data_IF_321252814289
#
_entry.id   IF_321252814289
#
_cell.length_a   1.000
_cell.length_b   1.000
_cell.length_c   1.000
_cell.angle_alpha   90.00
_cell.angle_beta   90.00
_cell.angle_gamma   90.00
#
_symmetry.space_group_name_H-M   'P 1'
#
loop_
_entity.id
_entity.type
_entity.pdbx_description
1 polymer ?
#
# COMPACT_ATOMS: atom_id res chain seq x y z
N UNK A 1 -16.36 1.43 23.20
CA UNK A 1 -16.99 1.36 21.47
C UNK A 1 -16.15 0.54 21.58
N UNK A 2 -15.68 -0.50 21.01
CA UNK A 2 -15.24 -1.28 20.26
C UNK A 2 -15.10 -1.00 18.25
N UNK A 3 -14.19 -0.74 18.04
CA UNK A 3 -14.41 -0.66 16.72
C UNK A 3 -13.81 -1.97 16.17
N UNK A 4 -14.61 -2.97 16.13
CA UNK A 4 -14.19 -4.01 14.88
C UNK A 4 -14.94 -3.52 13.79
N UNK A 5 -14.08 -4.05 12.62
CA UNK A 5 -14.63 -4.10 11.49
C UNK A 5 -14.76 -5.15 11.22
N UNK A 6 -16.24 -5.43 11.09
CA UNK A 6 -16.76 -6.94 10.55
C UNK A 6 -16.89 -6.82 9.13
N UNK A 7 -15.85 -7.30 8.17
CA UNK A 7 -15.60 -7.56 7.14
C UNK A 7 -15.94 -8.99 6.96
N UNK A 8 -17.16 -9.28 6.29
CA UNK A 8 -17.90 -10.54 5.84
C UNK A 8 -16.89 -11.22 4.38
N UNK A 9 -17.08 -12.62 5.01
CA UNK A 9 -16.23 -13.52 3.89
C UNK A 9 -17.14 -13.25 2.54
N UNK A 10 -15.79 -13.08 1.64
CA UNK A 10 -16.41 -12.80 0.18
C UNK A 10 -16.86 -14.20 -0.43
N UNK A 11 -17.85 -14.31 -1.51
CA UNK A 11 -18.37 -14.92 -1.96
C UNK A 11 -17.97 -14.69 -3.60
N UNK A 12 -16.88 -15.00 -3.87
CA UNK A 12 -16.09 -15.64 -4.83
C UNK A 12 -14.90 -16.25 -5.15
N UNK A 13 -14.63 -16.66 -6.66
CA UNK A 13 -13.94 -17.57 -6.10
C UNK A 13 -12.36 -17.35 -6.24
N UNK A 14 -12.07 -16.39 -5.71
CA UNK A 14 -10.85 -16.16 -5.75
C UNK A 14 -9.71 -15.30 -4.39
N UNK A 15 -10.42 -15.78 -3.32
CA UNK A 15 -10.10 -15.80 -2.04
C UNK A 15 -8.55 -16.39 -1.13
N UNK A 16 -7.89 -15.78 -0.84
CA UNK A 16 -6.71 -16.40 -0.66
C UNK A 16 -6.82 -16.74 1.02
N UNK A 17 -6.84 -17.97 1.02
CA UNK A 17 -6.88 -18.64 2.47
C UNK A 17 -6.23 -17.52 3.68
N UNK A 18 -7.15 -16.88 4.71
CA UNK A 18 -6.86 -16.49 5.86
C UNK A 18 -6.63 -14.45 5.33
N UNK A 19 -6.36 -14.23 4.36
CA UNK A 19 -6.39 -12.79 4.04
C UNK A 19 -7.81 -12.14 3.68
N UNK A 20 -8.42 -11.03 4.36
CA UNK A 20 -10.13 -11.08 3.52
C UNK A 20 -9.47 -9.94 2.41
N UNK A 21 -8.63 -8.83 2.67
CA UNK A 21 -8.46 -7.95 1.80
C UNK A 21 -7.02 -7.36 1.14
N UNK A 22 -6.77 -7.41 -0.01
CA UNK A 22 -5.38 -7.50 -0.38
C UNK A 22 -5.35 -6.62 -0.96
N UNK A 23 -4.57 -4.83 -0.63
CA UNK A 23 -4.59 -3.60 -1.16
C UNK A 23 -3.22 -3.74 -1.42
N UNK A 24 -3.25 -2.89 -2.64
CA UNK A 24 -1.94 -2.66 -3.71
C UNK A 24 -1.61 -1.31 -3.48
N UNK A 25 -0.38 -0.64 -2.72
CA UNK A 25 0.19 0.73 -2.76
C UNK A 25 1.34 0.61 -3.61
N UNK A 26 0.84 1.61 -4.72
CA UNK A 26 1.50 2.07 -6.12
C UNK A 26 1.98 2.89 -6.20
N UNK A 27 2.47 3.10 -7.47
CA UNK A 27 3.17 4.98 -7.64
C UNK A 27 3.79 5.03 -9.02
N UNK A 28 3.38 6.33 -9.44
CA UNK A 28 4.18 6.35 -10.82
C UNK A 28 5.45 7.01 -11.00
N UNK A 29 6.36 7.51 -9.83
CA UNK A 29 7.64 7.16 -9.82
C UNK A 29 7.97 6.55 -8.69
N UNK A 30 9.48 6.47 -8.91
CA UNK A 30 10.78 6.62 -7.43
C UNK A 30 10.58 7.13 -6.82
N UNK A 31 11.08 7.44 -5.94
CA UNK A 31 11.27 8.59 -4.24
C UNK A 31 10.16 9.75 -4.07
N UNK A 32 8.83 8.97 -4.48
CA UNK A 32 7.34 9.57 -3.66
C UNK A 32 7.49 9.18 -2.61
N UNK A 33 7.88 8.38 -1.85
CA UNK A 33 7.98 8.23 -0.19
C UNK A 33 6.52 6.82 -0.20
N UNK A 34 5.91 5.72 -1.21
CA UNK A 34 5.42 4.81 -1.46
C UNK A 34 5.62 4.08 -0.35
N UNK A 35 6.48 3.43 -0.15
CA UNK A 35 7.17 2.48 0.76
C UNK A 35 6.93 2.82 2.51
N UNK A 36 7.23 4.27 2.69
CA UNK A 36 7.18 5.02 4.44
C UNK A 36 5.20 5.49 3.99
N UNK A 37 4.47 4.94 3.24
CA UNK A 37 3.44 5.18 3.27
C UNK A 37 2.45 4.24 3.26
N UNK A 38 3.23 3.18 2.95
CA UNK A 38 2.62 1.66 2.98
C UNK A 38 3.08 1.13 4.03
N UNK A 39 4.09 1.48 4.86
CA UNK A 39 4.68 1.28 6.27
C UNK A 39 3.52 1.47 7.11
N UNK A 40 3.91 2.93 7.03
CA UNK A 40 3.55 3.90 8.17
C UNK A 40 1.15 3.56 8.39
N UNK A 41 0.53 3.41 6.75
CA UNK A 41 -0.34 2.61 6.44
C UNK A 41 -0.63 1.41 7.27
N UNK A 42 -0.09 0.61 6.98
CA UNK A 42 -0.31 -0.57 7.69
C UNK A 42 0.06 -0.89 9.25
N UNK A 43 0.95 0.06 10.22
CA UNK A 43 0.91 0.29 11.30
C UNK A 43 -0.43 1.13 11.89
N UNK A 44 -0.80 2.09 11.34
CA UNK A 44 -1.49 2.54 11.29
C UNK A 44 -3.31 1.98 11.71
N UNK A 45 -3.29 1.00 10.75
CA UNK A 45 -4.59 -0.23 10.72
C UNK A 45 -4.89 -1.09 11.61
N UNK A 46 -3.09 -1.22 11.91
CA UNK A 46 -2.87 -2.37 13.38
C UNK A 46 -3.52 -1.59 14.80
N UNK A 47 -2.72 -0.35 14.70
CA UNK A 47 -2.92 0.48 15.99
C UNK A 47 -4.44 0.72 16.22
N UNK A 48 -5.23 0.84 14.56
CA UNK A 48 -6.96 0.58 14.92
C UNK A 48 -7.41 -0.50 15.50
N UNK A 49 -6.43 -1.41 15.69
CA UNK A 49 -6.94 -2.91 15.81
C UNK A 49 -7.17 -4.04 14.94
N UNK A 50 -6.59 -3.96 13.61
CA UNK A 50 -7.03 -4.51 12.96
C UNK A 50 -5.76 -5.42 12.65
N UNK A 51 -5.84 -7.00 12.28
CA UNK A 51 -4.49 -7.82 12.08
C UNK A 51 -4.21 -7.53 10.13
N UNK A 52 -2.88 -7.11 10.33
CA UNK A 52 -2.37 -6.65 9.36
C UNK A 52 -1.30 -7.16 8.88
N UNK A 53 -1.01 -7.78 7.43
CA UNK A 53 0.25 -8.12 7.06
C UNK A 53 0.69 -6.85 6.06
N UNK A 54 2.12 -7.13 6.08
CA UNK A 54 2.88 -6.18 4.95
C UNK A 54 3.75 -6.91 3.59
N UNK A 55 3.73 -6.63 2.82
CA UNK A 55 4.45 -7.72 1.78
C UNK A 55 4.75 -6.10 1.05
N UNK A 56 6.48 -6.33 0.98
CA UNK A 56 7.51 -5.89 0.17
C UNK A 56 7.51 -6.62 -1.35
N UNK A 57 7.31 -5.70 -2.38
CA UNK A 57 7.08 -6.58 -3.75
C UNK A 57 8.28 -5.44 -4.29
N UNK A 58 8.54 -4.37 -3.82
CA UNK A 58 9.95 -3.22 -4.42
C UNK A 58 11.13 -4.52 -4.44
N UNK A 59 11.86 -5.08 -5.87
CA UNK A 59 12.77 -5.53 -5.64
C UNK A 59 14.06 -4.65 -5.85
N UNK A 60 13.77 -3.13 -6.68
CA UNK A 60 14.75 -2.16 -6.87
C UNK A 60 15.29 -2.06 -6.05
N UNK A 61 14.76 -1.96 -4.17
CA UNK A 61 14.60 -0.65 -3.72
C UNK A 61 13.91 -1.63 -2.48
N UNK A 62 14.24 -2.55 -2.29
CA UNK A 62 13.41 -3.13 -0.84
C UNK A 62 14.01 -2.40 0.44
N UNK A 63 12.39 -1.76 0.83
CA UNK A 63 13.36 -0.47 2.11
C UNK A 63 12.30 -0.63 3.08
N UNK A 64 11.23 -1.72 3.50
CA UNK A 64 10.15 -2.33 4.36
C UNK A 64 10.77 -2.85 5.05
N UNK A 65 11.61 -3.84 4.93
CA UNK A 65 12.54 -4.51 6.39
C UNK A 65 13.41 -3.43 7.21
N UNK A 66 13.90 -2.52 6.74
CA UNK A 66 14.70 -1.55 7.10
C UNK A 66 13.89 -0.70 7.92
N UNK A 67 12.67 -0.07 7.34
CA UNK A 67 11.64 0.82 7.72
C UNK A 67 10.86 0.48 9.11
N UNK A 68 11.05 -0.83 9.29
CA UNK A 68 10.54 -1.57 10.48
C UNK A 68 11.50 -2.47 11.38
N UNK A 69 13.09 -1.90 11.25
CA UNK A 69 13.88 -2.52 12.15
C UNK A 69 14.52 -3.85 11.84
N UNK A 70 14.06 -4.40 10.88
CA UNK A 70 14.28 -6.15 10.85
C UNK A 70 14.96 -6.52 9.34
N UNK A 71 15.53 -5.48 8.94
CA UNK A 71 16.91 -5.69 7.95
C UNK A 71 17.72 -7.17 8.11
N UNK A 72 18.24 -7.10 9.07
CA UNK A 72 19.11 -8.08 9.72
C UNK A 72 18.44 -9.95 9.62
N UNK A 73 17.06 -9.71 10.23
CA UNK A 73 16.34 -10.43 10.66
C UNK A 73 16.33 -11.77 8.92
N UNK A 74 15.67 -12.73 9.06
CA UNK A 74 15.58 -13.98 7.76
C UNK A 74 13.96 -14.84 8.35
N UNK A 75 13.15 -14.68 7.39
CA UNK A 75 11.86 -16.00 7.43
C UNK A 75 12.57 -17.33 7.57
N UNK A 76 11.97 -18.04 8.46
CA UNK A 76 12.29 -19.03 8.63
C UNK A 76 11.28 -20.24 7.91
N UNK A 77 11.36 -21.61 7.68
CA UNK A 77 10.15 -21.92 6.88
C UNK A 77 10.11 -23.61 7.83
N UNK A 78 8.72 -23.88 7.32
CA UNK A 78 8.42 -25.42 8.22
C UNK A 78 7.93 -26.02 7.16
N UNK A 79 8.77 -27.22 6.33
CA UNK A 79 7.94 -27.63 5.25
C UNK A 79 7.96 -26.40 3.98
N UNK A 80 6.76 -26.72 3.54
CA UNK A 80 6.17 -25.57 2.22
C UNK A 80 6.10 -24.25 2.92
N UNK A 81 5.56 -23.97 3.99
CA UNK A 81 5.31 -22.80 5.13
C UNK A 81 6.59 -22.27 5.05
N UNK A 82 6.27 -20.65 4.91
CA UNK A 82 7.30 -19.42 4.99
C UNK A 82 6.63 -18.57 6.13
N UNK A 83 7.61 -18.71 7.56
CA UNK A 83 7.02 -18.20 8.81
C UNK A 83 7.18 -16.51 8.41
N UNK A 84 6.52 -15.70 8.35
CA UNK A 84 6.80 -14.47 7.76
C UNK A 84 7.98 -14.01 9.38
N UNK A 85 7.88 -12.91 9.08
CA UNK A 85 8.87 -11.88 10.27
C UNK A 85 8.13 -11.07 11.13
N UNK A 86 7.82 -10.86 12.29
CA UNK A 86 6.87 -9.85 13.12
C UNK A 86 7.24 -8.72 13.52
N UNK A 87 7.17 -7.97 13.04
CA UNK A 87 7.84 -6.13 13.48
C UNK A 87 6.36 -5.37 13.86
N UNK A 88 6.50 -4.59 15.30
CA UNK A 88 5.60 -4.07 15.72
C UNK A 88 4.11 -4.31 15.86
N UNK A 89 3.97 -5.43 15.77
CA UNK A 89 2.41 -6.21 16.08
C UNK A 89 1.84 -6.43 14.39
N UNK A 90 2.69 -6.65 13.30
CA UNK A 90 2.12 -6.56 12.06
C UNK A 90 3.49 -8.03 11.67
N UNK A 91 2.71 -8.65 10.73
CA UNK A 91 3.13 -9.90 9.93
C UNK A 91 4.55 -8.91 8.17
N UNK A 92 4.87 -9.36 8.28
CA UNK A 92 6.31 -8.93 7.20
C UNK A 92 6.62 -9.89 6.32
N UNK A 93 6.52 -9.73 5.04
CA UNK A 93 7.32 -10.55 4.15
C UNK A 93 7.87 -9.41 3.27
N UNK A 94 9.19 -9.42 2.27
CA UNK A 94 9.77 -9.17 1.51
C UNK A 94 10.73 -9.66 0.73
N UNK A 95 10.88 -9.63 -1.00
CA UNK A 95 11.36 -9.96 -1.42
C UNK A 95 13.19 -9.15 -0.45
N UNK A 96 13.29 -8.75 0.03
CA UNK A 96 15.05 -8.18 0.25
C UNK A 96 15.26 -9.17 1.46
N UNK A 97 14.59 -9.57 1.96
CA UNK A 97 14.61 -10.97 2.53
C UNK A 97 15.83 -11.97 1.95
N UNK A 98 15.29 -12.66 0.80
CA UNK A 98 15.65 -13.22 -0.15
C UNK A 98 17.29 -13.20 -1.11
N UNK A 99 17.34 -11.67 -1.22
CA UNK A 99 18.60 -11.35 -1.99
C UNK A 99 19.88 -11.48 -1.15
N UNK A 100 20.61 -11.92 -2.18
CA UNK A 100 22.07 -12.35 -1.55
C UNK A 100 22.73 -11.15 -0.93
N UNK A 101 23.67 -11.15 0.28
CA UNK A 101 24.28 -9.95 0.60
C UNK A 101 25.39 -9.99 -0.58
N UNK A 102 25.11 -9.20 -1.79
CA UNK A 102 26.20 -8.66 -2.25
C UNK A 102 27.15 -9.58 -3.57
N UNK A 103 26.34 -9.52 -4.57
CA UNK A 103 27.65 -9.92 -5.39
C UNK A 103 26.97 -11.34 -6.80
N UNK A 104 25.93 -11.64 -6.80
CA UNK A 104 25.12 -11.91 -8.10
C UNK A 104 24.18 -11.13 -8.60
N UNK A 105 24.22 -11.02 -9.75
CA UNK A 105 23.40 -10.51 -10.71
C UNK A 105 21.94 -11.20 -10.85
N UNK A 106 21.14 -11.07 -9.90
CA UNK A 106 19.81 -11.95 -10.50
C UNK A 106 19.04 -11.14 -11.39
N UNK A 107 18.73 -11.59 -12.44
CA UNK A 107 18.10 -10.82 -13.93
C UNK A 107 16.29 -10.99 -13.21
N UNK A 108 15.74 -10.34 -12.48
CA UNK A 108 14.21 -10.22 -12.31
C UNK A 108 13.56 -9.82 -12.85
N UNK A 109 12.89 -10.61 -13.70
CA UNK A 109 11.70 -10.43 -14.96
C UNK A 109 10.10 -10.65 -14.00
N UNK A 110 9.09 -9.83 -14.88
CA UNK A 110 7.57 -9.39 -14.52
C UNK A 110 7.42 -10.78 -13.89
N UNK A 111 7.43 -12.15 -14.83
CA UNK A 111 6.73 -13.31 -14.62
C UNK A 111 7.24 -13.94 -12.94
N UNK A 112 8.74 -13.87 -13.20
CA UNK A 112 9.64 -14.49 -11.98
C UNK A 112 8.56 -13.99 -10.96
N UNK A 113 8.62 -12.74 -10.61
CA UNK A 113 8.65 -11.92 -9.29
C UNK A 113 6.86 -11.98 -9.11
N UNK A 114 5.84 -12.22 -9.93
CA UNK A 114 4.89 -12.69 -10.07
C UNK A 114 4.46 -13.81 -9.40
N UNK A 115 5.35 -14.87 -9.86
CA UNK A 115 5.11 -16.59 -9.39
C UNK A 115 6.06 -16.50 -7.99
N UNK A 116 6.77 -15.26 -7.47
CA UNK A 116 6.83 -15.92 -5.96
C UNK A 116 6.43 -15.04 -5.19
N UNK A 117 5.60 -14.00 -5.58
CA UNK A 117 4.91 -12.97 -4.53
C UNK A 117 3.43 -14.02 -4.39
N UNK A 118 3.10 -14.89 -5.92
CA UNK A 118 1.61 -15.58 -5.47
C UNK A 118 1.98 -16.75 -4.40
N UNK A 119 3.53 -17.12 -4.39
CA UNK A 119 4.43 -18.18 -3.40
C UNK A 119 3.79 -17.32 -2.34
N UNK A 120 4.37 -16.02 -2.07
CA UNK A 120 4.14 -15.22 -0.71
C UNK A 120 2.60 -15.54 -0.40
N UNK A 121 1.85 -15.45 -1.09
CA UNK A 121 0.37 -15.50 -0.92
C UNK A 121 -0.31 -15.87 -0.84
N UNK A 122 -0.07 -17.49 -1.08
CA UNK A 122 -0.38 -18.40 -0.72
C UNK A 122 0.69 -19.50 0.77
N UNK A 123 1.75 -18.91 0.59
CA UNK A 123 3.05 -20.34 1.49
C UNK A 123 3.20 -19.88 2.49
N UNK A 124 3.24 -17.97 2.76
CA UNK A 124 3.37 -17.16 4.29
C UNK A 124 2.61 -17.71 5.43
N UNK A 125 2.88 -18.16 6.28
CA UNK A 125 1.59 -18.01 7.17
C UNK A 125 0.95 -17.01 7.92
N UNK A 126 0.34 -16.11 7.13
CA UNK A 126 -0.55 -14.86 7.35
C UNK A 126 -1.25 -15.13 8.31
N UNK A 127 -1.99 -16.20 8.71
CA UNK A 127 -3.15 -16.33 9.39
C UNK A 127 -4.23 -15.78 9.04
N UNK A 128 -5.11 -15.70 9.99
CA UNK A 128 -6.51 -14.84 9.57
C UNK A 128 -6.05 -13.12 9.78
N UNK A 129 -5.72 -12.61 8.40
CA UNK A 129 -5.44 -11.39 8.87
C UNK A 129 -6.51 -10.45 7.66
N UNK A 130 -7.10 -9.12 8.44
CA UNK A 130 -7.75 -8.21 7.77
C UNK A 130 -7.02 -7.48 6.41
N UNK A 131 -6.45 -7.31 6.52
CA UNK A 131 -5.37 -6.95 5.32
C UNK A 131 -4.17 -6.94 5.37
N UNK A 132 -3.67 -6.98 3.73
CA UNK A 132 -2.53 -7.45 3.41
C UNK A 132 -1.97 -5.90 2.27
N UNK A 133 -1.51 -5.16 3.02
CA UNK A 133 -0.82 -4.48 2.13
C UNK A 133 0.31 -4.64 1.56
N UNK A 134 0.33 -4.57 -0.20
CA UNK A 134 1.59 -4.65 -1.21
C UNK A 134 2.00 -3.33 -1.36
N UNK A 135 3.59 -2.91 -1.30
CA UNK A 135 3.89 -2.41 -2.01
C UNK A 135 4.85 -2.50 -3.06
N UNK A 136 4.48 -2.30 -4.06
CA UNK A 136 4.44 -2.68 -5.43
C UNK A 136 6.22 -1.93 -5.85
N UNK A 137 6.78 -2.54 -6.97
CA UNK A 137 7.81 -1.49 -7.40
C UNK A 137 6.89 -0.27 -8.25
N UNK A 138 8.20 0.51 -8.27
CA UNK A 138 7.63 1.79 -8.91
C UNK A 138 7.14 1.65 -10.20
N UNK A 139 6.55 2.77 -11.30
CA UNK A 139 6.20 2.78 -12.36
C UNK A 139 5.22 2.08 -13.24
N UNK A 140 4.74 2.21 -14.01
CA UNK A 140 4.00 1.46 -14.97
C UNK A 140 4.81 0.73 -15.83
N UNK A 141 5.96 0.15 -15.48
CA UNK A 141 6.17 -0.92 -17.16
C UNK A 141 5.41 -1.89 -16.77
N UNK A 142 6.41 -3.36 -17.33
CA UNK A 142 6.06 -4.92 -17.44
C UNK A 142 5.97 -5.20 -16.16
N UNK A 143 6.80 -4.70 -14.79
CA UNK A 143 6.99 -5.62 -13.79
C UNK A 143 5.82 -4.74 -13.00
N UNK A 144 5.54 -3.55 -12.59
CA UNK A 144 4.26 -2.99 -11.35
C UNK A 144 2.80 -3.56 -12.45
N UNK A 145 2.87 -3.77 -14.18
CA UNK A 145 1.68 -4.22 -14.52
C UNK A 145 1.66 -5.73 -14.65
N UNK A 146 2.57 -6.23 -14.92
CA UNK A 146 2.44 -8.03 -14.42
C UNK A 146 2.21 -8.28 -13.11
N UNK A 147 2.93 -7.92 -12.24
CA UNK A 147 2.28 -7.70 -10.81
C UNK A 147 0.27 -7.80 -10.22
N UNK A 148 0.02 -6.84 -10.50
CA UNK A 148 -1.31 -6.19 -10.72
C UNK A 148 -2.27 -7.36 -11.60
N UNK A 149 -2.11 -8.05 -12.83
CA UNK A 149 -2.68 -8.90 -13.18
C UNK A 149 -2.32 -10.33 -12.79
N UNK A 150 -1.53 -10.44 -12.02
CA UNK A 150 -1.21 -12.24 -11.22
C UNK A 150 -1.58 -12.08 -10.07
N UNK A 151 -1.75 -11.05 -9.06
CA UNK A 151 -2.24 -10.73 -7.90
C UNK A 151 -3.42 -10.81 -7.61
N UNK A 152 -5.15 -11.38 -6.86
CA UNK A 152 -6.03 -11.01 -6.36
C UNK A 152 -5.68 -9.84 -5.64
N UNK A 153 -6.35 -8.62 -5.88
CA UNK A 153 -6.29 -7.58 -5.45
C UNK A 153 -7.54 -6.80 -5.19
N UNK A 154 -7.99 -6.60 -3.95
CA UNK A 154 -9.26 -6.06 -3.64
C UNK A 154 -9.72 -4.48 -3.69
N UNK A 155 -8.46 -3.63 -3.89
CA UNK A 155 -7.98 -2.54 -3.99
C UNK A 155 -6.83 -1.99 -3.88
N UNK A 156 -6.59 -0.52 -5.02
CA UNK A 156 -5.38 -0.31 -4.65
C UNK A 156 -5.33 1.42 -4.55
N UNK A 157 -4.22 1.76 -3.69
CA UNK A 157 -4.05 2.69 -3.10
C UNK A 157 -2.74 3.95 -4.02
N UNK A 158 -3.41 5.33 -4.62
CA UNK A 158 -1.87 5.47 -5.32
C UNK A 158 -1.59 6.93 -4.54
N UNK A 159 0.14 6.47 -4.13
CA UNK A 159 1.14 7.43 -3.78
C UNK A 159 1.88 8.25 -4.93
N UNK A 160 1.54 10.07 -4.71
CA UNK A 160 2.28 10.85 -5.58
C UNK A 160 2.66 11.66 -4.80
N UNK A 161 4.10 12.80 -5.22
CA UNK A 161 3.95 13.78 -5.21
C UNK A 161 3.45 15.37 -6.02
N UNK A 162 3.30 16.41 -5.47
CA UNK A 162 2.34 17.84 -6.12
C UNK A 162 3.52 18.18 -7.54
N UNK A 163 3.99 17.64 -7.57
CA UNK A 163 4.91 18.06 -9.10
C UNK A 163 3.81 18.10 -10.45
N UNK A 164 3.74 18.96 -11.11
CA UNK A 164 2.81 18.61 -12.51
C UNK A 164 3.36 17.78 -13.38
N UNK A 165 4.42 17.10 -13.26
CA UNK A 165 5.38 15.85 -13.74
C UNK A 165 4.70 14.59 -12.78
N UNK A 166 4.67 14.83 -11.77
CA UNK A 166 4.26 13.61 -11.02
C UNK A 166 2.66 13.26 -11.10
N UNK A 167 2.00 14.17 -11.35
CA UNK A 167 0.42 14.01 -11.78
C UNK A 167 0.37 13.12 -13.15
N UNK A 168 0.84 13.77 -14.17
CA UNK A 168 1.20 13.19 -15.78
C UNK A 168 0.91 12.12 -15.32
N UNK A 169 2.16 11.35 -14.61
CA UNK A 169 2.65 10.05 -14.79
C UNK A 169 1.45 9.30 -13.23
N UNK A 170 0.75 10.02 -12.76
CA UNK A 170 -0.24 9.65 -11.58
C UNK A 170 -1.43 8.93 -12.85
N UNK A 171 -2.01 9.71 -13.72
CA UNK A 171 -3.33 9.21 -14.76
C UNK A 171 -2.70 8.22 -15.04
N UNK A 172 -1.53 7.96 -15.44
CA UNK A 172 -0.89 6.53 -16.35
C UNK A 172 -0.96 5.58 -15.33
N UNK A 173 -0.62 5.75 -13.93
CA UNK A 173 -0.79 4.67 -13.00
C UNK A 173 -2.59 4.27 -12.76
N UNK A 174 -2.95 5.20 -12.31
CA UNK A 174 -4.15 5.32 -12.07
C UNK A 174 -5.30 4.15 -13.23
N UNK A 175 -4.43 4.63 -14.38
CA UNK A 175 -5.07 3.71 -15.56
C UNK A 175 -4.51 2.27 -16.28
N UNK A 176 -3.71 1.99 -15.44
CA UNK A 176 -3.07 0.73 -15.62
C UNK A 176 -3.48 -0.15 -14.49
N UNK A 177 -3.88 0.10 -13.12
CA UNK A 177 -5.18 -0.33 -12.55
C UNK A 177 -6.05 -0.38 -13.04
N UNK A 178 -7.26 0.51 -13.57
CA UNK A 178 -8.45 0.32 -14.06
C UNK A 178 -8.45 -0.18 -15.30
N UNK A 179 -7.34 -0.39 -16.45
CA UNK A 179 -7.22 -1.15 -17.48
C UNK A 179 -8.11 -2.61 -17.22
N UNK A 180 -8.72 -2.85 -18.68
CA UNK A 180 -9.53 -3.44 -19.44
C UNK A 180 -8.92 -5.12 -18.76
N UNK A 181 -7.32 -5.24 -18.50
CA UNK A 181 -6.69 -6.48 -17.91
C UNK A 181 -6.75 -6.57 -16.78
N UNK A 182 -6.89 -5.44 -15.48
CA UNK A 182 -6.63 -5.54 -14.22
C UNK A 182 -7.93 -5.31 -13.58
N UNK A 183 -8.88 -4.36 -13.86
CA UNK A 183 -10.16 -3.86 -13.20
C UNK A 183 -10.01 -3.49 -11.64
N UNK A 184 -9.15 -3.37 -11.79
CA UNK A 184 -8.65 -2.90 -9.44
C UNK A 184 -9.31 -1.71 -9.54
N UNK A 185 -10.41 -1.59 -8.50
CA UNK A 185 -11.03 -1.02 -7.81
C UNK A 185 -9.57 0.39 -7.26
N UNK A 186 -9.90 1.62 -7.47
CA UNK A 186 -8.96 2.77 -7.16
C UNK A 186 -9.97 3.45 -5.64
N UNK A 187 -9.07 2.53 -4.53
CA UNK A 187 -9.38 3.52 -3.26
C UNK A 187 -8.97 4.75 -2.83
N UNK A 188 -7.87 5.26 -3.75
CA UNK A 188 -7.96 6.59 -4.04
C UNK A 188 -6.43 7.07 -3.96
N UNK A 189 -5.70 8.31 -3.87
CA UNK A 189 -4.88 8.67 -3.95
C UNK A 189 -4.37 9.39 -3.02
N UNK A 190 -2.77 9.37 -2.53
CA UNK A 190 -2.38 9.78 -1.91
C UNK A 190 -1.17 11.22 -2.23
N UNK A 191 -1.28 11.94 -1.83
CA UNK A 191 -0.41 13.21 -2.17
C UNK A 191 0.52 13.36 -0.66
N UNK A 192 1.67 12.81 -1.18
CA UNK A 192 3.12 12.74 -0.47
C UNK A 192 3.83 13.57 -0.56
N UNK A 193 4.65 14.31 0.57
CA UNK A 193 5.74 15.57 0.32
C UNK A 193 5.10 16.56 -0.27
N UNK A 194 3.49 17.03 0.63
CA UNK A 194 2.74 17.96 0.58
C UNK A 194 3.12 19.50 0.23
N UNK A 195 3.51 19.98 1.45
CA UNK A 195 4.20 20.82 2.44
C UNK A 195 4.91 20.60 3.21
N UNK A 196 5.69 21.46 4.04
CA UNK A 196 7.46 21.66 4.71
C UNK A 196 6.76 23.11 5.87
N UNK A 197 6.39 22.27 7.11
CA UNK A 197 6.05 23.42 8.31
C UNK A 197 7.62 23.67 8.39
N UNK A 198 8.01 24.95 8.85
CA UNK A 198 9.63 24.88 9.24
C UNK A 198 9.10 24.79 10.85
N UNK A 199 10.08 24.18 11.57
CA UNK A 199 10.12 23.62 12.99
C UNK A 199 10.37 24.78 14.04
N UNK A 200 10.84 25.90 13.40
CA UNK A 200 11.46 27.10 13.97
C UNK A 200 10.61 28.13 13.53
N UNK A 201 9.72 28.87 12.77
CA UNK A 201 8.80 29.32 12.67
C UNK A 201 7.31 29.07 12.57
N UNK A 202 7.11 28.23 12.59
CA UNK A 202 5.70 27.53 12.26
C UNK A 202 4.96 27.18 10.88
N UNK A 203 6.11 28.44 9.54
CA UNK A 203 5.48 28.49 8.37
C UNK A 203 5.38 27.15 7.62
N UNK A 204 4.34 27.10 6.88
CA UNK A 204 3.87 26.30 6.23
C UNK A 204 4.50 26.78 4.90
N UNK A 205 5.42 25.70 3.76
CA UNK A 205 5.97 26.34 2.55
C UNK A 205 5.37 24.83 1.52
N UNK A 206 4.39 25.77 0.89
CA UNK A 206 3.82 24.37 -0.49
C UNK A 206 5.80 24.34 -1.17
N UNK A 207 6.19 23.19 -1.27
CA UNK A 207 7.42 22.95 -1.88
C UNK A 207 7.63 23.03 -2.96
N UNK A 208 6.17 22.48 -3.95
CA UNK A 208 5.53 22.45 -5.01
C UNK A 208 4.40 23.09 -5.07
N UNK A 209 3.39 23.69 -6.35
CA UNK A 209 2.46 23.96 -6.59
C UNK A 209 1.55 22.79 -5.80
N UNK A 210 1.00 23.51 -4.79
CA UNK A 210 0.25 22.16 -3.96
C UNK A 210 -1.05 21.59 -4.49
N UNK A 211 -1.30 20.82 -4.06
CA UNK A 211 -2.90 20.09 -4.72
C UNK A 211 -2.97 19.27 -5.62
N UNK A 212 -1.91 19.12 -6.85
CA UNK A 212 -1.59 17.81 -7.79
C UNK A 212 -2.28 17.07 -7.58
N UNK A 213 -2.35 16.28 -6.86
CA UNK A 213 -2.76 14.77 -6.29
C UNK A 213 -4.23 15.07 -5.83
N UNK A 214 -4.95 15.75 -5.38
CA UNK A 214 -6.64 16.37 -5.44
C UNK A 214 -6.81 16.75 -6.37
N UNK A 215 -6.48 17.79 -7.54
CA UNK A 215 -6.52 17.95 -8.83
C UNK A 215 -6.56 16.48 -9.92
N UNK A 216 -5.70 15.63 -9.24
CA UNK A 216 -5.90 14.55 -10.03
C UNK A 216 -7.23 13.40 -9.79
N UNK A 217 -7.42 13.11 -8.66
CA UNK A 217 -8.13 12.66 -7.93
C UNK A 217 -9.63 13.38 -8.54
N UNK A 218 -9.70 14.29 -8.54
CA UNK A 218 -11.20 14.86 -9.10
C UNK A 218 -11.24 14.84 -10.69
N UNK A 219 -9.82 15.32 -11.38
CA UNK A 219 -10.04 14.55 -12.67
C UNK A 219 -10.49 13.55 -13.24
N UNK A 220 -9.76 12.42 -12.48
CA UNK A 220 -9.67 10.71 -13.24
C UNK A 220 -11.03 9.92 -11.64
N UNK A 221 -11.83 10.97 -11.43
CA UNK A 221 -13.05 10.64 -10.51
C UNK A 221 -13.23 9.39 -9.71
N UNK A 222 -11.43 10.14 -8.82
CA UNK A 222 -11.23 9.07 -8.11
C UNK A 222 -10.92 9.46 -6.55
N UNK A 223 -11.61 8.89 -5.31
CA UNK A 223 -11.20 9.35 -4.01
C UNK A 223 -9.74 9.68 -3.85
N UNK A 224 -9.94 11.07 -2.73
CA UNK A 224 -8.48 11.68 -2.42
C UNK A 224 -8.61 11.01 -0.97
N UNK A 225 -7.54 10.57 -0.67
CA UNK A 225 -7.21 10.01 0.92
C UNK A 225 -7.06 11.54 1.43
N UNK A 226 -5.52 11.56 1.07
CA UNK A 226 -5.65 12.92 2.09
C UNK A 226 -3.77 13.53 1.75
N UNK A 227 -3.46 14.11 2.25
CA UNK A 227 -2.16 15.11 2.04
C UNK A 227 -1.23 14.61 3.03
N UNK A 228 0.31 14.31 2.81
CA UNK A 228 1.04 14.04 3.76
C UNK A 228 2.17 14.73 3.52
N UNK A 229 3.04 15.84 4.83
CA UNK A 229 4.03 16.84 4.89
C UNK A 229 5.41 15.95 4.63
N UNK A 230 6.38 16.65 3.83
CA UNK A 230 7.54 16.52 4.40
C UNK A 230 8.21 16.98 5.49
N UNK A 231 8.24 15.81 6.44
CA UNK A 231 9.07 16.42 7.70
C UNK A 231 9.71 15.63 8.03
N UNK A 232 11.17 15.56 8.38
CA UNK A 232 12.47 15.24 8.77
C UNK A 232 11.48 14.04 9.82
N UNK A 233 10.95 13.95 10.80
CA UNK A 233 10.74 13.22 11.72
C UNK A 233 10.08 11.67 10.70
N UNK A 234 9.19 11.92 9.64
CA UNK A 234 9.24 10.54 9.25
C UNK A 234 10.25 9.87 8.34
N UNK A 235 10.95 10.93 7.84
CA UNK A 235 12.32 10.62 7.46
C UNK A 235 13.27 9.15 8.73
N UNK A 236 13.66 10.13 9.79
CA UNK A 236 14.03 9.43 10.78
C UNK A 236 13.52 7.80 11.35
N UNK A 237 11.85 8.18 11.73
CA UNK A 237 11.20 7.29 12.25
C UNK A 237 11.43 6.02 10.56
N UNK A 238 11.65 6.10 9.73
CA UNK A 238 11.69 5.26 8.58
C UNK A 238 13.81 4.90 8.70
N UNK A 239 14.41 5.12 8.94
CA UNK A 239 15.68 5.17 9.00
C UNK A 239 16.53 4.57 10.45
N UNK A 240 15.51 4.73 11.23
CA UNK A 240 15.95 4.33 12.87
C UNK A 240 14.66 2.55 12.79
N UNK A 241 13.91 2.69 12.01
CA UNK A 241 13.12 1.16 11.75
C UNK A 241 11.90 1.64 12.87
N UNK A 242 11.37 2.70 13.42
CA UNK A 242 10.25 2.85 14.24
C UNK A 242 9.84 4.12 13.79
N UNK A 243 8.90 3.66 13.14
CA UNK A 243 7.62 4.76 12.22
C UNK A 243 6.99 5.47 12.93
N UNK A 244 6.53 6.43 12.20
CA UNK A 244 6.09 7.95 12.63
C UNK A 244 4.99 7.66 13.68
N UNK A 245 3.79 6.78 13.21
CA UNK A 245 2.61 6.43 13.86
C UNK A 245 3.16 5.43 15.40
N UNK A 246 4.13 5.00 15.30
CA UNK A 246 4.55 4.50 16.46
C UNK A 246 5.41 5.03 17.44
N UNK A 247 6.17 6.03 16.43
CA UNK A 247 7.30 7.10 17.50
C UNK A 247 6.53 8.60 18.28
N UNK A 248 5.85 8.34 17.17
CA UNK A 248 5.32 9.56 18.39
C UNK A 248 3.57 9.34 17.65
N UNK A 249 2.50 8.84 18.40
CA UNK A 249 1.32 7.94 18.05
C UNK A 249 0.28 9.59 18.29
N UNK A 250 0.34 10.32 18.81
CA UNK A 250 -0.18 11.26 19.33
C UNK A 250 0.15 12.91 18.47
N UNK A 251 1.24 12.79 17.90
CA UNK A 251 1.56 13.32 16.46
C UNK A 251 0.33 14.13 15.39
N UNK A 252 0.19 15.11 15.04
CA UNK A 252 -0.40 15.81 13.88
C UNK A 252 -0.23 14.63 13.21
N UNK A 253 1.18 14.23 12.42
CA UNK A 253 1.43 13.50 11.79
C UNK A 253 0.78 12.20 11.53
N UNK A 254 1.31 11.54 12.64
CA UNK A 254 0.61 10.00 12.78
C UNK A 254 -0.74 10.45 12.68
N UNK A 255 -1.53 11.14 13.37
CA UNK A 255 -2.68 11.31 13.19
C UNK A 255 -3.80 11.00 11.38
N UNK A 256 -2.96 12.20 10.75
CA UNK A 256 -2.64 12.30 9.37
C UNK A 256 -2.76 10.86 8.61
N UNK A 257 -1.73 10.44 9.18
CA UNK A 257 -1.67 8.47 8.35
C UNK A 257 -2.76 7.88 8.94
N UNK A 258 -3.60 8.02 10.29
CA UNK A 258 -4.48 7.32 10.93
C UNK A 258 -5.64 7.51 9.86
N UNK A 259 -6.17 9.08 9.41
CA UNK A 259 -6.90 9.42 8.93
C UNK A 259 -6.80 8.74 7.25
N UNK A 260 -5.38 8.84 6.88
CA UNK A 260 -6.01 8.29 5.22
C UNK A 260 -5.90 6.78 5.46
N UNK A 261 -5.76 6.01 6.48
CA UNK A 261 -5.72 4.34 6.41
C UNK A 261 -7.15 4.08 7.11
N UNK A 262 -8.08 4.75 7.95
CA UNK A 262 -9.62 4.72 7.82
C UNK A 262 -9.90 4.89 6.80
N UNK A 263 -9.72 5.79 5.87
CA UNK A 263 -10.37 6.51 4.67
C UNK A 263 -10.48 5.08 3.86
N UNK A 264 -9.08 4.91 3.50
CA UNK A 264 -9.09 3.76 2.91
C UNK A 264 -9.74 2.31 2.65
N UNK A 265 -9.64 1.98 4.46
CA UNK A 265 -10.55 0.99 4.62
C UNK A 265 -11.99 1.08 4.69
N UNK A 266 -12.51 2.43 4.88
CA UNK A 266 -13.73 3.01 4.51
C UNK A 266 -14.47 2.54 3.19
N UNK A 267 -13.26 3.15 2.16
CA UNK A 267 -13.66 2.43 0.80
C UNK A 267 -13.57 1.38 0.29
N UNK A 268 -12.34 0.66 0.77
CA UNK A 268 -12.30 -0.34 0.88
C UNK A 268 -13.99 -1.63 0.88
N UNK A 269 -14.35 -1.04 2.48
CA UNK A 269 -15.62 -1.54 2.65
C UNK A 269 -16.77 -1.23 1.52
N UNK A 270 -16.66 0.29 1.11
CA UNK A 270 -17.73 0.45 0.43
C UNK A 270 -17.43 -0.42 -1.40
N UNK A 271 -16.68 -0.42 -1.89
CA UNK A 271 -16.77 -1.54 -2.99
C UNK A 271 -16.84 -3.24 -2.81
N UNK A 272 -16.29 -3.37 -1.72
CA UNK A 272 -17.00 -4.64 -0.93
C UNK A 272 -18.72 -4.83 -1.35
N UNK A 273 -19.17 -3.46 -0.82
CA UNK A 273 -20.18 -3.79 -0.89
C UNK A 273 -21.19 -3.72 -2.27
N UNK A 274 -20.55 -2.72 -2.96
CA UNK A 274 -20.57 -2.69 -4.49
C UNK A 274 -21.08 -4.39 -5.41
N UNK A 275 -19.73 -4.88 -4.93
CA UNK A 275 -19.55 -5.61 -5.75
C UNK A 275 -20.45 -7.42 -5.69
N UNK A 276 -21.52 -6.50 -3.80
CA UNK A 276 -22.14 -7.68 -3.43
C UNK A 276 -23.21 -7.43 -4.57
N UNK A 277 -23.93 -6.45 -4.64
CA UNK A 277 -25.21 -5.95 -4.74
C UNK A 277 -25.36 -6.79 -6.83
N UNK A 278 -26.22 -7.39 -6.67
CA UNK A 278 -26.81 -8.23 -8.43
C UNK A 278 -26.94 -6.63 -8.89
N UNK A 279 -26.44 -6.74 -10.46
CA UNK A 279 -26.18 -5.96 -11.35
C UNK A 279 -27.80 -5.92 -11.34
N UNK A 280 -29.02 -5.03 -11.36
CA UNK A 280 -30.80 -4.95 -11.12
C UNK A 280 -30.41 -3.95 -12.48
N UNK A 281 -30.71 -5.54 -13.75
CA UNK A 281 -31.18 -5.46 -15.29
C UNK A 281 -32.37 -5.17 -15.36
N UNK A 282 -32.99 -3.73 -15.98
CA UNK A 282 -34.28 -3.88 -16.18
C UNK A 282 -35.26 -3.57 -15.59
N UNK A 283 -36.29 -2.42 -15.84
CA UNK A 283 -37.65 -1.85 -15.41
C UNK A 283 -38.05 -3.20 -16.48
N UNK A 284 -39.41 -3.88 -16.70
CA UNK A 284 -40.12 -4.54 -17.70
C UNK A 284 -41.23 -3.33 -17.94
N UNK A 285 -40.81 -3.28 -19.37
CA UNK A 285 -41.70 -1.49 -20.08
C UNK A 285 -43.13 -2.89 -19.75
N UNK A 286 -43.99 -2.14 -19.24
CA UNK A 286 -45.52 -2.72 -20.21
C UNK A 286 -45.91 -2.07 -21.20
#
# INVERSE_FOLDING_TARGET
>A
IAWSAQVRNPVSSTSLPGIKNTVAIGSGKGGVGKSTVAANLALALAADGAKVGLLDADIYGPSIPLMLGVENERPTGEGKTIIPIEAHGIKVMSIGFMLPKADDPVIWRGPMLANILTQFLRQVAWGDIDYLLIDLPPGTGDIPLTLVQSIPLSGAAIVITPERVATAIGTKTLRMFQGDRTNVPILGVIENMSAFECPHCHETTEIFDGGGGEALATREDVPFLGRLPLDPRIRRGGDEGLPIVLAEPESSLAREFREIARKLAGRLSIEYFRAEQPLVVGFPVL
#
